data_IF_971772698779
#
_entry.id   IF_971772698779
#
_cell.length_a   1.000
_cell.length_b   1.000
_cell.length_c   1.000
_cell.angle_alpha   90.00
_cell.angle_beta   90.00
_cell.angle_gamma   90.00
#
_symmetry.space_group_name_H-M   'P 1'
#
loop_
_entity.id
_entity.type
_entity.pdbx_description
1 polymer ?
#
# COMPACT_ATOMS: atom_id res chain seq x y z
N UNK A 1 -18.30 -5.75 -13.48
CA UNK A 1 -17.15 -3.65 -13.57
C UNK A 1 -16.80 -3.96 -12.47
N UNK A 2 -15.75 -5.21 -12.34
CA UNK A 2 -15.12 -5.11 -10.80
C UNK A 2 -13.26 -4.52 -11.33
N UNK A 3 -13.63 -5.03 -12.90
CA UNK A 3 -11.86 -4.54 -13.52
C UNK A 3 -12.33 -2.84 -13.19
N UNK A 4 -12.60 -2.21 -12.88
CA UNK A 4 -13.05 -0.77 -13.19
C UNK A 4 -11.94 0.13 -12.17
N UNK A 5 -11.91 -0.42 -11.08
CA UNK A 5 -11.36 0.20 -10.05
C UNK A 5 -9.99 -0.33 -9.44
N UNK A 6 -8.68 0.48 -9.53
CA UNK A 6 -7.64 -0.04 -9.21
C UNK A 6 -7.42 -0.21 -7.49
N UNK A 7 -6.41 -1.02 -7.05
CA UNK A 7 -5.92 -0.47 -6.11
C UNK A 7 -5.52 0.73 -6.00
N UNK A 8 -5.25 1.15 -4.83
CA UNK A 8 -4.52 2.84 -4.39
C UNK A 8 -3.06 3.10 -4.13
N UNK A 9 -2.22 3.39 -4.23
CA UNK A 9 -1.14 3.00 -3.43
C UNK A 9 -0.56 4.33 -3.46
N UNK A 10 -0.44 5.44 -2.24
CA UNK A 10 0.27 6.10 -2.25
C UNK A 10 1.57 6.84 -0.94
N UNK A 11 2.53 7.56 -0.70
CA UNK A 11 3.25 7.85 0.07
C UNK A 11 2.81 9.07 0.57
N UNK A 12 2.59 8.96 1.57
CA UNK A 12 2.79 10.03 2.12
C UNK A 12 2.96 10.73 3.51
N UNK A 13 3.11 12.07 3.82
CA UNK A 13 4.09 12.40 5.01
C UNK A 13 2.83 12.86 6.15
N UNK A 14 2.89 12.39 7.33
CA UNK A 14 2.26 12.47 8.44
C UNK A 14 3.62 13.22 10.14
N UNK A 15 3.64 14.39 9.47
CA UNK A 15 4.31 14.70 10.45
C UNK A 15 5.62 14.36 10.30
N UNK A 16 6.90 13.88 11.01
CA UNK A 16 7.79 13.41 11.12
C UNK A 16 7.85 12.16 10.41
N UNK A 17 6.83 11.41 10.21
CA UNK A 17 6.39 9.97 9.43
C UNK A 17 6.44 10.04 8.24
N UNK A 18 6.85 9.05 7.71
CA UNK A 18 6.81 8.82 6.42
C UNK A 18 6.06 7.51 6.03
N UNK A 19 4.74 7.48 5.61
CA UNK A 19 4.14 6.32 5.59
C UNK A 19 3.65 5.96 4.26
N UNK A 20 3.57 4.85 3.57
CA UNK A 20 3.11 4.01 2.67
C UNK A 20 1.11 3.59 2.81
N UNK A 21 0.58 3.82 2.05
CA UNK A 21 -0.91 3.80 2.11
C UNK A 21 -1.21 2.90 1.03
N UNK A 22 -1.79 1.44 0.97
CA UNK A 22 -2.74 0.70 0.03
C UNK A 22 -3.88 0.71 0.58
N UNK A 23 -4.53 1.23 -0.21
CA UNK A 23 -6.10 0.41 -0.56
C UNK A 23 -6.39 -0.36 -1.36
N UNK A 24 -7.23 -1.03 -0.77
CA UNK A 24 -7.70 -2.19 -1.50
C UNK A 24 -9.65 -2.51 -1.85
N UNK A 25 -10.03 -2.29 -2.26
CA UNK A 25 -11.22 -2.65 -2.44
C UNK A 25 -11.65 -3.93 -2.11
N UNK A 26 -12.06 -3.77 -1.07
CA UNK A 26 -13.16 -5.30 -0.62
C UNK A 26 -14.57 -5.76 -1.79
N UNK A 27 -14.08 -6.82 -2.36
CA UNK A 27 -15.18 -7.25 -3.02
C UNK A 27 -16.40 -7.76 -2.26
N UNK A 28 -17.72 -7.24 -2.40
CA UNK A 28 -19.23 -7.64 -2.13
C UNK A 28 -19.14 -9.20 -1.21
N UNK A 29 -18.09 -10.01 -2.04
CA UNK A 29 -17.80 -11.17 -1.42
C UNK A 29 -17.04 -11.32 0.14
N UNK A 30 -16.74 -10.57 0.26
CA UNK A 30 -16.30 -9.96 1.43
C UNK A 30 -14.27 -10.86 1.63
N UNK A 31 -14.03 -11.12 0.72
CA UNK A 31 -12.40 -11.65 -0.27
C UNK A 31 -11.83 -10.56 -0.71
N UNK A 32 -11.41 -9.86 0.13
CA UNK A 32 -9.86 -9.12 -0.70
C UNK A 32 -9.02 -9.68 -1.30
N UNK A 33 -8.68 -8.89 -2.29
CA UNK A 33 -7.04 -9.69 -3.28
C UNK A 33 -6.33 -10.38 -2.49
N UNK A 34 -6.10 -11.80 -2.01
CA UNK A 34 -5.04 -12.63 -1.64
C UNK A 34 -3.46 -12.16 -2.04
N UNK A 35 -3.06 -12.16 -0.80
CA UNK A 35 -1.48 -11.84 -0.36
C UNK A 35 -1.60 -10.23 -0.68
N UNK A 36 -2.46 -9.17 -0.68
CA UNK A 36 -1.95 -7.78 -0.86
C UNK A 36 -0.32 -7.53 0.35
N UNK A 37 -0.43 -7.70 1.02
CA UNK A 37 0.24 -7.59 2.71
C UNK A 37 1.69 -8.24 1.98
N UNK A 38 1.90 -9.24 1.24
CA UNK A 38 2.82 -10.05 1.06
C UNK A 38 3.57 -9.31 -0.34
N UNK A 39 2.73 -8.51 -1.06
CA UNK A 39 2.85 -7.95 -2.34
C UNK A 39 3.84 -7.14 -1.92
N UNK A 40 2.97 -6.17 -1.09
CA UNK A 40 3.85 -4.88 -0.45
C UNK A 40 5.12 -5.08 0.16
N UNK A 41 5.29 -6.14 1.15
CA UNK A 41 6.01 -6.36 1.86
C UNK A 41 7.54 -6.54 0.77
N UNK A 42 7.23 -7.56 -0.18
CA UNK A 42 8.57 -8.36 -1.19
C UNK A 42 9.04 -6.87 -1.83
N UNK A 43 7.68 -5.77 -2.53
CA UNK A 43 8.04 -4.49 -3.46
C UNK A 43 9.03 -3.87 -2.41
N UNK A 44 8.67 -3.45 -1.30
CA UNK A 44 9.59 -2.97 -0.20
C UNK A 44 10.73 -3.51 0.44
N UNK A 45 10.66 -4.87 0.21
CA UNK A 45 12.14 -5.50 -0.02
C UNK A 45 12.87 -5.32 -1.25
N UNK A 46 12.67 -5.72 -2.13
CA UNK A 46 13.22 -5.33 -3.11
C UNK A 46 13.89 -3.93 -3.98
N UNK A 47 13.21 -2.77 -3.34
CA UNK A 47 13.57 -1.37 -3.07
C UNK A 47 14.14 -1.01 -1.98
N UNK A 48 14.90 -2.12 -1.30
CA UNK A 48 15.52 -1.39 0.01
C UNK A 48 15.05 -0.66 0.78
N UNK A 49 13.73 -1.07 1.27
CA UNK A 49 13.17 0.05 2.14
C UNK A 49 12.49 -1.08 3.48
N UNK A 50 12.69 0.17 4.41
CA UNK A 50 12.29 -0.72 5.65
C UNK A 50 11.18 -0.33 6.05
N UNK A 51 10.56 -1.40 6.95
CA UNK A 51 9.46 -1.72 7.64
C UNK A 51 9.53 -1.16 9.27
N UNK A 52 8.68 -0.03 9.44
CA UNK A 52 9.00 0.09 10.74
C UNK A 52 7.60 -0.53 11.93
N UNK A 53 6.81 -0.63 10.85
CA UNK A 53 5.19 -0.69 11.50
C UNK A 53 4.81 -0.60 10.51
N UNK A 54 3.49 -1.78 10.23
CA UNK A 54 2.15 -2.47 9.76
C UNK A 54 0.95 -2.23 10.08
N UNK A 55 0.16 -1.72 9.54
CA UNK A 55 -1.59 -1.62 10.30
C UNK A 55 -2.41 -2.16 8.96
N UNK A 56 -3.21 -3.08 9.40
CA UNK A 56 -4.66 -3.16 8.12
C UNK A 56 -5.88 -2.70 9.03
N UNK A 57 -6.27 -2.01 8.66
CA UNK A 57 -7.77 -1.96 8.71
C UNK A 57 -8.91 -1.76 7.46
N UNK A 58 -9.80 -1.99 8.48
CA UNK A 58 -11.34 -2.10 6.85
C UNK A 58 -11.92 -1.01 7.23
N UNK A 59 -12.32 0.10 5.84
CA UNK A 59 -12.41 1.40 6.24
C UNK A 59 -13.71 1.12 5.43
N UNK A 60 -15.29 1.29 5.81
CA UNK A 60 -16.03 1.81 4.71
C UNK A 60 -16.41 3.41 4.39
N UNK A 61 -16.05 3.48 3.21
CA UNK A 61 -16.30 5.11 2.32
C UNK A 61 -17.54 5.02 1.61
N UNK A 62 -18.71 5.65 1.90
CA UNK A 62 -19.98 5.23 1.26
C UNK A 62 -20.37 3.94 1.25
N UNK A 63 -20.51 3.17 0.03
CA UNK A 63 -21.24 2.08 0.19
C UNK A 63 -20.50 0.96 -0.15
N UNK A 64 -18.97 1.11 -0.17
CA UNK A 64 -18.01 0.48 -0.37
C UNK A 64 -17.05 0.28 0.93
N UNK A 65 -16.29 -0.88 1.33
CA UNK A 65 -15.47 -1.37 2.00
C UNK A 65 -13.55 -1.70 1.74
N UNK A 66 -13.05 -0.95 2.18
CA UNK A 66 -11.33 -1.06 1.36
C UNK A 66 -10.78 -1.85 2.91
N UNK A 67 -9.61 -2.71 2.43
CA UNK A 67 -8.88 -2.84 3.14
C UNK A 67 -7.48 -1.91 3.20
N UNK A 68 -7.11 -1.26 4.02
CA UNK A 68 -6.73 0.02 3.76
C UNK A 68 -4.99 -0.40 4.45
N UNK A 69 -3.84 -0.59 4.28
CA UNK A 69 -2.51 -1.19 4.54
C UNK A 69 -1.60 0.37 4.86
N UNK A 70 -1.19 0.53 6.19
CA UNK A 70 -0.83 1.91 6.32
C UNK A 70 0.94 0.85 6.49
N UNK A 71 1.58 1.43 6.42
CA UNK A 71 3.06 0.59 6.21
C UNK A 71 4.07 1.90 6.95
N UNK A 72 4.66 2.38 7.73
CA UNK A 72 5.57 3.09 8.46
C UNK A 72 7.01 2.91 8.00
N UNK A 73 7.31 3.69 6.80
CA UNK A 73 8.61 3.96 6.50
C UNK A 73 10.18 4.35 7.20
N UNK A 74 9.55 5.21 7.62
CA UNK A 74 10.62 5.96 8.98
C UNK A 74 10.29 7.14 9.51
N UNK A 75 10.96 7.53 10.56
CA UNK A 75 10.93 8.82 10.80
C UNK A 75 12.08 10.00 10.88
N UNK A 76 11.83 11.16 10.55
CA UNK A 76 12.48 12.16 10.45
C UNK A 76 14.03 12.35 9.21
N UNK A 77 14.05 11.19 8.70
CA UNK A 77 15.33 10.86 7.78
C UNK A 77 14.66 10.63 6.24
N UNK A 78 15.55 11.20 5.29
CA UNK A 78 14.99 11.52 3.84
C UNK A 78 14.65 9.94 3.21
N UNK A 79 13.62 9.37 2.95
CA UNK A 79 13.85 8.17 2.58
C UNK A 79 15.17 7.71 1.40
N UNK A 80 15.58 6.49 1.61
CA UNK A 80 16.66 6.04 0.72
C UNK A 80 15.91 6.22 -1.14
N UNK A 81 14.78 6.24 -1.43
CA UNK A 81 14.06 5.41 -2.71
C UNK A 81 12.86 6.98 -2.62
N UNK A 82 13.03 7.29 -3.75
CA UNK A 82 12.53 8.93 -3.92
C UNK A 82 10.69 8.20 -3.81
N UNK A 83 9.97 8.89 -3.28
CA UNK A 83 8.67 8.63 -3.02
C UNK A 83 7.83 7.91 -4.39
N UNK A 84 7.88 8.46 -5.67
CA UNK A 84 7.33 7.98 -6.53
C UNK A 84 7.81 6.92 -7.29
N UNK A 85 9.29 6.56 -6.96
CA UNK A 85 9.86 4.96 -7.69
C UNK A 85 9.52 3.98 -6.34
N UNK A 86 8.82 4.36 -5.30
CA UNK A 86 8.01 3.53 -3.90
C UNK A 86 6.66 3.21 -4.43
N UNK A 87 6.24 4.14 -4.58
CA UNK A 87 4.57 4.38 -5.28
C UNK A 87 4.32 3.08 -6.73
N UNK A 88 5.39 3.47 -7.56
CA UNK A 88 5.22 2.76 -8.76
C UNK A 88 5.94 0.91 -8.90
N UNK A 89 6.97 0.76 -7.83
CA UNK A 89 7.59 -0.49 -7.59
C UNK A 89 6.67 -1.26 -6.80
N UNK A 90 5.81 -0.76 -5.56
CA UNK A 90 4.65 -1.38 -4.95
C UNK A 90 3.10 -1.42 -5.88
N UNK A 91 3.04 -0.44 -6.81
CA UNK A 91 1.78 -0.87 -7.73
C UNK A 91 1.75 -1.77 -8.65
N UNK A 92 3.21 -1.84 -9.38
CA UNK A 92 3.57 -2.62 -10.68
C UNK A 92 3.56 -4.18 -9.52
N UNK A 93 4.30 -4.20 -8.30
CA UNK A 93 4.20 -5.49 -7.54
C UNK A 93 2.70 -6.19 -7.08
N UNK A 94 1.70 -5.13 -7.35
CA UNK A 94 0.44 -5.16 -7.06
C UNK A 94 -0.83 -5.59 -7.94
N UNK A 95 -0.20 -5.14 -9.54
CA UNK A 95 -0.19 -5.34 -10.63
C UNK A 95 -0.18 -6.34 -11.20
N UNK A 96 0.64 -7.77 -10.58
CA UNK A 96 1.77 -8.50 -11.12
C UNK A 96 2.26 -7.85 -12.25
N UNK A 97 3.00 -6.82 -12.37
CA UNK A 97 3.84 -6.44 -13.68
C UNK A 97 5.09 -6.40 -13.24
N UNK A 98 6.12 -6.40 -13.90
CA UNK A 98 7.58 -6.54 -13.32
C UNK A 98 8.43 -5.86 -13.42
#
# INVERSE_FOLDING_TARGET
MELMRPLRVAVVSRGPDTELLVANPVELSGKGRPLVFHDITHALKMLNTCIFSAEIRRRRIGDREFEVYRILLGEGEELPVPKIKLEEGVWNKLMGWE
#
